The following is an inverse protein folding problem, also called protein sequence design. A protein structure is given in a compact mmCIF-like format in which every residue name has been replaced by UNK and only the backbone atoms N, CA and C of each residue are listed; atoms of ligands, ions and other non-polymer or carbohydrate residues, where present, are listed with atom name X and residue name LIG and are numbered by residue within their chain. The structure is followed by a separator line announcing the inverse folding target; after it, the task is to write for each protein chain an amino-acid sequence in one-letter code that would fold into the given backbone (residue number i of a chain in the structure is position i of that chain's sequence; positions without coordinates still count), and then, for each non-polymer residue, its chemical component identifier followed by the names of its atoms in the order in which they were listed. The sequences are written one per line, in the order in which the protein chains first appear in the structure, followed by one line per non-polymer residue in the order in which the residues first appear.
data_IF_036174725165
#
_entry.id   IF_036174725165
#
_cell.length_a   1.000
_cell.length_b   1.000
_cell.length_c   1.000
_cell.angle_alpha   90.00
_cell.angle_beta   90.00
_cell.angle_gamma   90.00
#
_symmetry.space_group_name_H-M   'P 1'
#
loop_
_entity.id
_entity.type
_entity.pdbx_description
1 polymer ?
#
# COMPACT_ATOMS: atom_id res chain seq x y z
N UNK A 1 -11.84 35.05 -0.63
CA UNK A 1 -11.22 34.25 0.28
C UNK A 1 -11.39 32.85 -0.14
N UNK A 2 -11.10 31.76 -0.47
CA UNK A 2 -11.04 30.54 -0.67
C UNK A 2 -11.67 29.69 0.86
N UNK A 3 -12.73 29.37 1.07
CA UNK A 3 -13.26 28.72 2.27
C UNK A 3 -11.71 27.64 2.61
N UNK A 4 -11.68 27.66 3.42
CA UNK A 4 -10.51 26.49 3.78
C UNK A 4 -11.66 25.07 4.12
N UNK A 5 -11.55 23.92 2.87
CA UNK A 5 -12.15 22.55 3.11
C UNK A 5 -11.59 22.17 4.77
N UNK A 6 -12.19 22.43 5.65
CA UNK A 6 -12.47 22.03 7.03
C UNK A 6 -12.66 20.22 6.90
N UNK A 7 -11.46 19.32 6.67
CA UNK A 7 -11.80 17.77 6.41
C UNK A 7 -12.26 17.74 8.17
N UNK A 8 -13.46 16.92 8.37
CA UNK A 8 -14.48 16.81 9.21
C UNK A 8 -13.13 15.20 9.77
N UNK A 9 -13.19 15.22 11.05
CA UNK A 9 -12.41 14.01 12.03
C UNK A 9 -13.13 12.66 11.24
N UNK A 10 -14.57 12.43 11.04
CA UNK A 10 -15.24 11.89 10.35
C UNK A 10 -15.09 11.26 9.37
N UNK A 11 -14.09 12.25 8.56
CA UNK A 11 -13.82 11.76 6.98
C UNK A 11 -12.47 10.97 6.99
N UNK A 12 -11.78 11.29 8.42
CA UNK A 12 -10.62 10.85 8.47
C UNK A 12 -10.45 9.12 8.74
N UNK A 13 -11.53 9.33 9.37
CA UNK A 13 -11.70 7.95 10.64
C UNK A 13 -12.81 7.04 9.79
N UNK A 14 -12.82 7.49 8.14
CA UNK A 14 -13.38 6.24 7.43
C UNK A 14 -12.56 5.16 7.04
N UNK A 15 -11.05 5.25 6.94
CA UNK A 15 -10.70 4.70 6.65
C UNK A 15 -9.49 4.09 7.65
N UNK A 16 -9.85 3.52 8.59
CA UNK A 16 -8.88 3.06 9.59
C UNK A 16 -7.40 2.23 9.51
N UNK A 17 -6.54 2.46 10.02
CA UNK A 17 -4.97 1.45 9.34
C UNK A 17 -5.85 0.51 9.99
N UNK A 18 -5.00 -0.59 9.27
CA UNK A 18 -5.22 -2.26 9.94
C UNK A 18 -4.11 -2.48 10.74
N UNK A 19 -4.23 -3.03 12.30
CA UNK A 19 -3.61 -3.08 13.04
C UNK A 19 -2.19 -4.90 12.19
N UNK A 20 -1.01 -4.70 12.65
CA UNK A 20 -0.45 -5.89 11.88
C UNK A 20 -0.82 -6.87 12.28
N UNK A 21 -1.11 -6.95 13.93
CA UNK A 21 -1.51 -8.21 14.70
C UNK A 21 -3.24 -7.68 15.41
N UNK A 22 -3.76 -8.90 15.21
CA UNK A 22 -3.88 -9.64 14.60
C UNK A 22 -4.42 -9.58 13.25
N UNK A 23 -5.18 -8.39 12.62
CA UNK A 23 -5.83 -8.45 11.40
C UNK A 23 -5.06 -8.35 10.70
N UNK A 24 -3.88 -7.74 9.88
CA UNK A 24 -3.39 -7.82 8.61
C UNK A 24 -2.85 -9.35 8.37
N UNK A 25 -2.60 -9.97 9.49
CA UNK A 25 -2.50 -11.53 9.39
C UNK A 25 -3.17 -12.23 8.97
N UNK A 26 -4.40 -12.35 9.99
CA UNK A 26 -5.97 -12.75 9.41
C UNK A 26 -5.90 -12.58 7.76
N UNK A 27 -6.05 -11.37 7.46
CA UNK A 27 -6.34 -10.66 6.28
C UNK A 27 -5.48 -11.59 5.13
N UNK A 28 -3.80 -11.62 5.33
CA UNK A 28 -3.14 -12.41 4.49
C UNK A 28 -3.19 -13.38 4.57
N UNK A 29 -3.31 -14.10 5.70
CA UNK A 29 -3.29 -15.70 6.05
C UNK A 29 -4.92 -16.45 4.98
N UNK A 30 -5.64 -15.16 4.87
CA UNK A 30 -6.81 -15.79 4.46
C UNK A 30 -6.54 -15.36 2.82
N UNK A 31 -6.13 -14.36 2.06
CA UNK A 31 -5.74 -14.12 0.76
C UNK A 31 -4.90 -15.02 0.22
N UNK A 32 -3.92 -15.46 1.02
CA UNK A 32 -3.16 -17.03 0.59
C UNK A 32 -3.95 -18.08 0.69
N UNK A 33 -4.95 -18.35 1.13
CA UNK A 33 -5.84 -19.38 1.39
C UNK A 33 -6.61 -19.39 -0.09
N UNK A 34 -7.24 -18.62 -0.41
CA UNK A 34 -8.24 -17.83 -1.38
C UNK A 34 -7.51 -18.01 -2.21
N UNK A 35 -6.28 -17.66 -3.22
CA UNK A 35 -5.71 -17.49 -4.34
C UNK A 35 -5.17 -18.66 -4.33
N UNK A 36 -5.05 -19.81 -3.42
CA UNK A 36 -4.19 -21.18 -3.43
C UNK A 36 -5.98 -21.83 -4.02
N UNK A 37 -6.92 -21.67 -2.99
CA UNK A 37 -8.06 -22.15 -3.80
C UNK A 37 -8.98 -22.12 -5.07
N UNK A 38 -7.99 -20.61 -5.75
CA UNK A 38 -8.65 -19.98 -7.09
C UNK A 38 -7.48 -21.43 -7.69
N UNK A 39 -6.12 -21.57 -7.54
CA UNK A 39 -5.99 -22.72 -8.34
C UNK A 39 -6.30 -24.23 -8.99
N UNK A 40 -7.20 -24.35 -8.07
CA UNK A 40 -8.42 -25.44 -8.01
C UNK A 40 -9.74 -25.49 -9.04
N UNK A 41 -9.87 -24.02 -9.32
CA UNK A 41 -11.23 -23.97 -9.99
C UNK A 41 -10.87 -24.09 -11.08
N UNK A 42 -12.24 -24.62 -11.63
CA UNK A 42 -12.03 -24.78 -13.70
C UNK A 42 -11.51 -23.76 -14.89
N UNK A 43 -12.36 -22.97 -14.08
CA UNK A 43 -12.26 -22.11 -14.91
C UNK A 43 -10.96 -20.77 -14.45
N UNK A 44 -9.78 -20.79 -15.67
CA UNK A 44 -8.64 -20.41 -15.15
C UNK A 44 -8.38 -18.96 -14.92
N UNK A 45 -9.83 -17.58 -15.25
CA UNK A 45 -9.65 -16.34 -15.28
C UNK A 45 -10.21 -16.32 -13.75
N UNK A 46 -10.49 -17.24 -12.80
CA UNK A 46 -10.77 -16.92 -11.35
C UNK A 46 -9.48 -17.33 -11.09
N UNK A 47 -8.42 -17.96 -10.99
CA UNK A 47 -7.34 -18.18 -10.44
C UNK A 47 -6.73 -16.79 -10.92
N UNK A 48 -6.31 -16.49 -11.70
CA UNK A 48 -5.67 -15.32 -12.00
C UNK A 48 -6.29 -13.69 -11.59
N UNK A 49 -7.59 -13.79 -11.10
CA UNK A 49 -7.97 -12.54 -10.51
C UNK A 49 -7.72 -12.80 -8.92
N UNK A 50 -7.61 -14.00 -8.86
CA UNK A 50 -7.58 -14.39 -7.14
C UNK A 50 -6.08 -13.70 -6.76
N UNK A 51 -5.40 -13.95 -8.04
CA UNK A 51 -3.70 -13.96 -7.59
C UNK A 51 -3.66 -12.55 -7.56
N UNK A 52 -4.07 -12.04 -8.93
CA UNK A 52 -4.08 -10.48 -9.04
C UNK A 52 -4.48 -9.61 -7.81
N UNK A 53 -5.61 -10.20 -7.17
CA UNK A 53 -6.02 -9.14 -6.22
C UNK A 53 -5.48 -9.20 -5.10
N UNK A 54 -4.92 -10.11 -4.72
CA UNK A 54 -4.12 -10.63 -3.95
C UNK A 54 -2.66 -10.23 -3.67
N UNK A 55 -1.88 -9.83 -4.91
CA UNK A 55 -0.82 -9.31 -5.22
C UNK A 55 -1.19 -7.67 -5.17
N UNK A 56 -1.92 -7.36 -5.70
CA UNK A 56 -2.33 -5.65 -5.42
C UNK A 56 -3.05 -5.80 -4.08
N UNK A 57 -3.53 -6.17 -3.40
CA UNK A 57 -3.89 -5.61 -1.37
C UNK A 57 -2.06 -5.83 -1.00
N UNK A 58 -1.14 -7.01 -1.08
CA UNK A 58 0.40 -6.85 -0.77
C UNK A 58 1.17 -5.33 -0.84
N UNK A 59 0.96 -5.02 -2.47
CA UNK A 59 1.82 -4.17 -3.02
C UNK A 59 1.05 -3.26 -2.41
N UNK A 60 0.06 -3.02 -2.17
CA UNK A 60 -0.84 -1.46 -2.00
C UNK A 60 -0.42 -1.37 -0.29
N UNK A 61 -0.40 -2.39 0.40
CA UNK A 61 0.44 -2.18 2.17
C UNK A 61 1.27 -1.91 2.13
N UNK A 62 2.33 -2.39 1.37
CA UNK A 62 3.80 -2.14 1.77
C UNK A 62 4.65 -0.71 0.59
N UNK A 63 3.55 -0.29 -0.34
CA UNK A 63 4.05 1.06 -1.01
C UNK A 63 3.21 2.38 -0.77
N UNK A 64 1.97 1.67 0.13
CA UNK A 64 0.86 3.20 0.74
C UNK A 64 0.76 3.93 -0.50
N UNK A 65 0.85 3.45 -1.70
CA UNK A 65 -0.11 4.40 -2.88
C UNK A 65 -1.73 4.35 -2.70
N UNK A 66 -2.09 5.62 -3.92
CA UNK A 66 -3.36 5.49 -3.62
C UNK A 66 -3.90 4.26 -4.42
N UNK A 67 -4.92 3.65 -4.53
CA UNK A 67 -5.34 2.93 -4.84
C UNK A 67 -5.36 2.61 -6.53
N UNK A 68 -5.78 3.93 -7.43
CA UNK A 68 -5.95 4.48 -8.37
C UNK A 68 -4.64 4.70 -9.19
N UNK A 69 -3.35 5.02 -8.01
CA UNK A 69 -2.55 4.95 -8.77
C UNK A 69 -1.26 3.85 -9.17
N UNK A 70 -1.86 2.77 -8.73
CA UNK A 70 -1.33 1.13 -8.73
C UNK A 70 -2.42 0.58 -10.30
N UNK A 71 -3.66 1.19 -9.93
CA UNK A 71 -5.05 0.38 -11.31
C UNK A 71 -5.58 1.47 -11.91
N UNK A 72 -4.43 2.62 -12.24
CA UNK A 72 -5.01 3.33 -13.21
C UNK A 72 -6.93 3.48 -13.33
N UNK A 73 -6.90 5.12 -13.67
CA UNK A 73 -8.73 5.88 -13.62
C UNK A 73 -9.08 5.58 -14.78
N UNK A 74 -9.80 5.33 -14.94
CA UNK A 74 -11.00 5.01 -16.31
C UNK A 74 -11.77 6.91 -16.48
N UNK A 75 -11.01 7.34 -17.04
CA UNK A 75 -12.03 8.80 -17.31
C UNK A 75 -12.82 8.37 -18.65
N UNK A 76 -13.83 8.81 -18.85
CA UNK A 76 -15.12 9.40 -19.97
C UNK A 76 -14.67 10.70 -20.42
N UNK A 77 -13.36 11.06 -21.63
CA UNK A 77 -13.41 12.12 -22.47
C UNK A 77 -14.53 12.44 -23.40
N UNK A 78 -15.45 13.10 -23.16
CA UNK A 78 -16.10 13.86 -24.50
C UNK A 78 -15.49 14.11 -25.76
N UNK A 79 -15.48 13.43 -26.72
CA UNK A 79 -14.52 14.06 -28.18
C UNK A 79 -15.69 14.87 -29.35
N UNK A 80 -15.02 15.64 -29.27
CA UNK A 80 -15.98 16.20 -30.67
C UNK A 80 -15.52 15.77 -31.96
N UNK A 81 -15.94 15.78 -32.71
CA UNK A 81 -15.68 15.59 -33.95
C UNK A 81 -16.14 16.96 -34.94
N UNK A 82 -15.15 16.51 -35.90
CA UNK A 82 -14.92 18.06 -36.81
C UNK A 82 -16.40 18.30 -37.52
N UNK A 83 -17.28 17.44 -37.62
CA UNK A 83 -19.13 17.39 -37.66
C UNK A 83 -19.60 17.74 -36.90
N UNK A 84 -18.80 18.28 -35.65
CA UNK A 84 -19.88 18.78 -33.99
C UNK A 84 -20.44 17.48 -33.78
N UNK A 85 -20.38 16.27 -34.58
CA UNK A 85 -20.84 14.86 -33.38
C UNK A 85 -20.20 14.73 -32.19
N UNK A 86 -20.84 14.06 -30.86
CA UNK A 86 -20.17 14.00 -29.47
C UNK A 86 -19.89 12.44 -29.35
N UNK A 87 -18.93 11.70 -29.54
CA UNK A 87 -18.29 10.42 -28.69
C UNK A 87 -17.96 10.70 -27.30
N UNK A 88 -18.21 9.46 -26.82
CA UNK A 88 -17.27 9.47 -25.40
C UNK A 88 -16.53 8.17 -25.96
N UNK A 89 -15.74 9.14 -25.42
CA UNK A 89 -14.27 7.94 -25.74
C UNK A 89 -13.68 7.86 -23.61
N UNK A 90 -12.47 6.56 -23.54
CA UNK A 90 -12.09 6.31 -22.44
C UNK A 90 -10.38 6.50 -22.59
N UNK A 91 -10.43 7.29 -21.39
CA UNK A 91 -8.69 7.54 -21.23
C UNK A 91 -8.46 6.71 -20.04
N UNK A 92 -7.71 6.31 -19.81
CA UNK A 92 -7.27 5.80 -18.75
C UNK A 92 -5.80 6.48 -18.23
N UNK A 93 -6.04 7.06 -17.26
CA UNK A 93 -4.83 7.76 -16.62
C UNK A 93 -4.26 7.12 -15.23
N UNK A 94 -2.99 7.20 -15.13
CA UNK A 94 -2.22 6.93 -13.95
C UNK A 94 -2.37 5.17 -14.27
N UNK A 95 -2.11 3.99 -13.29
CA UNK A 95 -2.04 2.74 -13.51
C UNK A 95 -0.38 2.44 -13.48
N UNK A 96 -0.06 1.91 -12.94
CA UNK A 96 1.33 0.80 -12.95
C UNK A 96 1.74 0.45 -13.94
N UNK A 97 3.08 0.64 -14.52
CA UNK A 97 3.20 -0.43 -15.30
C UNK A 97 5.10 -0.87 -14.84
N UNK A 98 4.39 -1.96 -15.85
CA UNK A 98 6.08 -3.17 -15.45
C UNK A 98 7.19 -1.68 -16.05
N UNK A 99 7.23 -1.63 -16.84
CA UNK A 99 8.00 -0.06 -16.97
C UNK A 99 8.35 0.84 -16.41
N UNK A 100 7.67 1.20 -15.00
CA UNK A 100 7.78 2.19 -13.76
C UNK A 100 7.98 1.15 -12.31
N UNK A 101 8.68 0.20 -12.48
CA UNK A 101 8.92 -0.80 -11.73
C UNK A 101 9.94 -1.41 -12.00
N UNK A 102 10.82 -0.29 -10.70
CA UNK A 102 12.52 -0.89 -10.56
C UNK A 102 12.58 -1.93 -9.58
N UNK A 103 13.13 -3.24 -9.36
CA UNK A 103 13.25 -4.16 -8.25
C UNK A 103 15.15 -4.24 -7.91
N UNK A 104 15.61 -3.78 -6.69
CA UNK A 104 17.05 -3.44 -6.64
C UNK A 104 17.62 -4.47 -5.05
N UNK A 105 18.48 -5.53 -4.95
CA UNK A 105 18.22 -6.25 -4.15
C UNK A 105 19.37 -5.61 -2.76
N UNK A 106 18.53 -5.21 -1.55
CA UNK A 106 19.20 -4.13 -0.43
C UNK A 106 19.50 -5.41 0.78
N UNK A 107 20.81 -5.15 0.97
CA UNK A 107 21.49 -5.28 1.97
C UNK A 107 20.49 -5.11 3.26
N UNK A 108 20.06 -5.87 3.80
CA UNK A 108 19.47 -5.56 5.37
C UNK A 108 19.81 -6.53 6.64
N UNK A 109 20.28 -6.01 7.67
CA UNK A 109 20.90 -6.18 9.19
C UNK A 109 19.43 -6.55 9.96
N UNK A 110 19.46 -7.68 10.25
CA UNK A 110 18.33 -8.06 11.47
C UNK A 110 19.20 -7.44 12.70
N UNK A 111 17.52 -6.91 13.40
CA UNK A 111 18.58 -5.61 14.39
C UNK A 111 18.60 -6.72 15.96
N UNK A 112 17.78 -7.62 15.85
CA UNK A 112 17.79 -8.98 17.11
C UNK A 112 19.09 -9.92 16.90
N UNK A 113 19.74 -10.22 16.01
CA UNK A 113 20.51 -10.92 15.42
C UNK A 113 21.77 -10.49 15.14
N UNK A 114 21.83 -9.54 14.75
CA UNK A 114 22.99 -8.20 13.72
C UNK A 114 23.35 -9.56 12.25
N UNK A 115 22.32 -10.50 12.00
CA UNK A 115 22.61 -10.81 10.69
C UNK A 115 22.26 -10.34 9.32
N UNK A 116 22.87 -10.22 8.55
CA UNK A 116 22.68 -9.46 7.13
C UNK A 116 22.08 -10.35 6.48
N UNK A 117 21.24 -10.07 5.91
CA UNK A 117 20.07 -11.04 4.64
C UNK A 117 20.43 -9.88 3.07
N UNK A 118 19.37 -10.43 2.35
CA UNK A 118 19.12 -10.31 1.13
C UNK A 118 17.69 -9.62 0.73
N UNK A 119 17.08 -8.92 0.42
CA UNK A 119 15.87 -8.60 0.38
C UNK A 119 15.32 -7.58 -0.91
N UNK A 120 14.42 -8.12 -1.71
CA UNK A 120 14.27 -7.07 -2.62
C UNK A 120 13.43 -6.12 -2.26
N UNK A 121 13.51 -4.68 -2.68
CA UNK A 121 13.24 -3.84 -2.50
C UNK A 121 12.92 -3.02 -4.49
N UNK A 122 11.84 -2.56 -4.23
CA UNK A 122 10.94 -2.22 -5.23
C UNK A 122 10.80 -0.58 -5.28
N UNK A 123 11.04 0.08 -6.39
CA UNK A 123 10.69 2.02 -6.54
C UNK A 123 9.68 1.60 -7.30
N UNK A 124 8.43 2.33 -7.17
CA UNK A 124 7.55 2.05 -7.71
C UNK A 124 7.79 3.74 -8.11
N UNK A 125 7.53 4.41 -9.63
CA UNK A 125 7.10 5.63 -10.79
C UNK A 125 5.69 5.53 -10.97
N UNK A 126 5.03 6.39 -9.83
CA UNK A 126 4.04 6.97 -9.93
C UNK A 126 3.74 8.17 -11.08
N UNK A 127 3.38 8.20 -11.79
CA UNK A 127 3.47 9.20 -13.15
C UNK A 127 2.20 10.33 -12.96
N UNK A 128 1.15 10.05 -12.82
CA UNK A 128 0.12 10.88 -12.24
C UNK A 128 -0.19 10.51 -10.78
N UNK A 129 -0.43 11.36 -10.20
CA UNK A 129 -0.89 11.16 -9.14
C UNK A 129 -2.61 12.30 -8.82
N UNK A 130 -3.53 11.92 -7.89
CA UNK A 130 -4.42 13.61 -7.71
C UNK A 130 -3.79 14.37 -7.52
N UNK A 131 -2.64 14.74 -7.38
CA UNK A 131 -1.77 16.00 -7.32
C UNK A 131 -1.37 16.83 -8.72
N UNK A 132 -1.18 16.05 -9.36
CA UNK A 132 -0.56 16.16 -10.65
C UNK A 132 0.72 15.71 -10.55
N UNK A 133 1.57 15.60 -9.63
CA UNK A 133 2.96 15.89 -9.32
C UNK A 133 3.82 14.06 -9.05
N UNK A 134 4.50 13.72 -10.21
CA UNK A 134 5.12 12.37 -10.09
C UNK A 134 6.20 12.04 -8.87
N UNK A 135 5.88 10.99 -8.96
CA UNK A 135 7.26 10.59 -7.08
C UNK A 135 7.40 9.28 -7.80
N UNK A 136 8.52 8.97 -6.76
CA UNK A 136 9.08 7.65 -6.62
C UNK A 136 8.64 7.02 -4.72
N UNK A 137 8.27 5.83 -5.25
CA UNK A 137 7.91 5.18 -3.65
C UNK A 137 8.62 4.36 -3.88
N UNK A 138 9.63 4.17 -3.06
CA UNK A 138 10.16 2.59 -2.64
C UNK A 138 9.76 2.03 -1.51
N UNK A 139 9.56 0.76 -1.91
CA UNK A 139 8.71 0.24 -0.87
C UNK A 139 9.33 -1.57 -0.71
N UNK A 140 8.74 -2.20 -0.15
CA UNK A 140 9.16 -3.70 0.68
C UNK A 140 8.21 -4.94 -0.26
N UNK A 141 7.63 -4.10 -1.30
CA UNK A 141 6.73 -4.80 -2.45
C UNK A 141 7.93 -6.18 -3.48
N UNK A 142 9.44 -5.67 -3.27
CA UNK A 142 9.91 -6.55 -4.36
C UNK A 142 9.63 -7.81 -4.57
N UNK A 143 9.49 -8.54 -3.70
CA UNK A 143 9.47 -10.32 -3.81
C UNK A 143 7.81 -10.34 -3.95
N UNK A 144 6.78 -9.71 -4.11
CA UNK A 144 6.01 -9.77 -4.52
C UNK A 144 5.07 -9.63 -5.67
N UNK A 145 5.95 -8.69 -6.04
CA UNK A 145 6.08 -7.84 -7.65
C UNK A 145 6.95 -8.71 -8.22
N UNK A 146 8.10 -9.35 -8.14
CA UNK A 146 8.56 -10.51 -8.68
C UNK A 146 8.02 -11.99 -9.09
N UNK A 147 7.29 -12.00 -8.26
CA UNK A 147 6.60 -13.32 -8.24
C UNK A 147 4.67 -13.41 -8.71
N UNK A 148 4.19 -12.15 -8.77
CA UNK A 148 3.57 -11.60 -9.93
C UNK A 148 3.77 -11.47 -11.16
N UNK A 149 4.74 -10.84 -11.53
CA UNK A 149 5.30 -10.80 -12.63
C UNK A 149 5.67 -12.54 -13.38
N UNK A 150 5.96 -13.18 -12.68
CA UNK A 150 6.29 -14.69 -12.95
C UNK A 150 4.74 -16.14 -13.11
N UNK A 151 3.99 -15.07 -12.40
CA UNK A 151 2.52 -15.74 -12.74
C UNK A 151 2.37 -15.37 -13.52
N UNK A 152 2.40 -13.76 -14.15
CA UNK A 152 1.72 -13.58 -15.27
C UNK A 152 1.91 -13.97 -16.30
N UNK A 153 3.44 -13.75 -16.45
CA UNK A 153 3.99 -14.42 -17.92
C UNK A 153 3.90 -16.46 -17.77
N UNK A 154 4.19 -16.96 -16.77
CA UNK A 154 3.67 -18.44 -16.79
C UNK A 154 2.10 -18.69 -17.59
N UNK A 155 1.26 -18.07 -16.12
CA UNK A 155 -0.19 -18.11 -17.10
C UNK A 155 -0.83 -17.12 -18.43
N UNK A 156 0.06 -16.27 -19.13
CA UNK A 156 0.11 -15.96 -20.45
C UNK A 156 0.57 -17.30 -20.94
N UNK A 157 1.58 -17.62 -21.33
CA UNK A 157 2.11 -18.87 -21.76
C UNK A 157 1.00 -19.82 -21.77
N UNK A 158 0.73 -20.19 -20.58
CA UNK A 158 -0.51 -21.71 -20.50
C UNK A 158 -1.68 -20.84 -21.37
N UNK A 159 -1.52 -19.88 -21.34
CA UNK A 159 -3.36 -19.57 -21.89
C UNK A 159 -3.61 -19.46 -23.91
N UNK A 160 -2.03 -19.58 -23.98
CA UNK A 160 -1.48 -19.02 -25.71
C UNK A 160 -1.58 -17.41 -25.39
N UNK A 161 -1.44 -16.92 -24.51
CA UNK A 161 -1.89 -15.43 -24.62
C UNK A 161 -0.26 -14.43 -24.92
N UNK A 162 -0.32 -13.53 -25.71
CA UNK A 162 0.82 -12.85 -26.10
C UNK A 162 1.68 -12.67 -24.67
N UNK A 163 3.08 -12.48 -25.06
CA UNK A 163 3.83 -12.12 -23.85
C UNK A 163 3.87 -11.46 -23.40
N UNK A 164 4.27 -11.09 -22.05
CA UNK A 164 4.19 -9.52 -21.41
C UNK A 164 4.79 -8.69 -21.90
N UNK A 165 4.65 -7.20 -21.87
CA UNK A 165 5.64 -6.59 -22.21
C UNK A 165 6.23 -5.45 -21.39
N UNK A 166 6.76 -4.71 -21.31
CA UNK A 166 7.18 -3.81 -20.18
C UNK A 166 6.11 -2.41 -20.11
N UNK A 167 5.67 -2.44 -21.23
CA UNK A 167 4.38 -1.06 -21.38
C UNK A 167 3.36 -1.35 -20.73
N UNK A 168 3.13 -3.04 -20.55
CA UNK A 168 1.80 -3.76 -20.09
C UNK A 168 1.57 -3.15 -18.36
N UNK A 169 0.17 -3.18 -17.95
CA UNK A 169 0.08 -2.73 -16.65
C UNK A 169 0.62 -4.20 -15.64
N UNK A 170 0.80 -3.18 -14.43
CA UNK A 170 0.65 -4.35 -13.36
C UNK A 170 0.02 -5.17 -12.98
N UNK A 171 -1.36 -4.55 -12.65
CA UNK A 171 -2.36 -4.97 -12.09
C UNK A 171 -3.68 -4.71 -14.22
N UNK A 172 -4.05 -6.01 -14.49
CA UNK A 172 -4.58 -6.15 -15.29
C UNK A 172 -5.28 -7.51 -15.96
N UNK A 173 -6.14 -7.26 -16.83
CA UNK A 173 -7.07 -8.41 -16.84
C UNK A 173 -6.11 -8.80 -18.37
N UNK A 174 -5.90 -10.37 -18.34
CA UNK A 174 -4.91 -11.09 -19.49
C UNK A 174 -5.41 -10.76 -20.90
N UNK A 175 -6.67 -10.98 -20.68
CA UNK A 175 -7.59 -11.47 -21.98
C UNK A 175 -8.04 -9.86 -22.80
N UNK A 176 -7.54 -8.78 -22.25
CA UNK A 176 -8.40 -7.29 -22.68
C UNK A 176 -7.13 -6.31 -22.57
N UNK A 177 -5.68 -6.97 -21.82
CA UNK A 177 -4.82 -6.23 -21.61
C UNK A 177 -4.85 -4.71 -20.74
N UNK A 178 -5.98 -4.89 -20.35
CA UNK A 178 -7.01 -3.32 -19.49
C UNK A 178 -7.06 -3.62 -18.26
N UNK A 179 -6.42 -2.57 -17.32
CA UNK A 179 -6.78 -2.45 -15.80
C UNK A 179 -8.24 -3.08 -15.65
N UNK A 180 -8.31 -3.61 -14.52
CA UNK A 180 -9.70 -4.03 -13.80
C UNK A 180 -10.00 -3.01 -13.30
N UNK A 181 -11.34 -2.78 -13.57
CA UNK A 181 -11.72 -1.63 -12.81
C UNK A 181 -11.83 -1.24 -11.72
N UNK A 182 -11.49 -0.05 -10.69
CA UNK A 182 -11.23 -0.20 -9.12
C UNK A 182 -12.84 -0.35 -8.08
N UNK A 183 -13.75 -0.86 -9.14
CA UNK A 183 -15.19 -0.98 -8.36
C UNK A 183 -15.26 -2.81 -8.12
N UNK A 184 -14.50 -3.39 -9.30
CA UNK A 184 -14.16 -4.97 -9.21
C UNK A 184 -13.17 -5.07 -7.66
N UNK A 185 -11.80 -4.26 -8.11
CA UNK A 185 -11.56 -4.70 -6.48
C UNK A 185 -11.98 -4.19 -4.93
N UNK A 186 -12.52 -3.20 -5.13
CA UNK A 186 -13.51 -2.43 -4.05
C UNK A 186 -14.43 -3.63 -3.61
N UNK A 187 -15.20 -4.63 -4.55
CA UNK A 187 -16.03 -5.13 -3.98
C UNK A 187 -15.54 -6.89 -3.54
N UNK A 188 -14.17 -6.86 -4.23
CA UNK A 188 -14.35 -8.40 -3.64
C UNK A 188 -13.24 -7.79 -2.42
N UNK A 189 -12.67 -6.78 -2.00
CA UNK A 189 -12.24 -6.64 -0.90
C UNK A 189 -13.30 -5.99 0.38
N UNK A 190 -14.77 -6.13 0.11
CA UNK A 190 -15.92 -5.40 1.02
C UNK A 190 -16.37 -7.29 1.33
N UNK A 191 -16.48 -7.68 0.09
CA UNK A 191 -17.02 -9.52 0.37
C UNK A 191 -15.74 -9.99 1.42
N UNK A 192 -14.45 -9.62 0.89
CA UNK A 192 -13.24 -10.70 2.33
C UNK A 192 -13.67 -10.15 3.35
N UNK A 193 -13.96 -9.02 3.58
CA UNK A 193 -13.77 -8.13 4.78
C UNK A 193 -15.04 -9.00 5.73
N UNK A 194 -16.08 -8.82 4.90
CA UNK A 194 -17.44 -9.62 5.28
C UNK A 194 -17.77 -10.67 5.95
N UNK A 195 -16.68 -11.34 5.45
CA UNK A 195 -16.05 -13.54 5.49
C UNK A 195 -14.89 -13.53 6.94
N UNK A 196 -14.38 -11.87 6.86
CA UNK A 196 -13.28 -11.97 8.04
C UNK A 196 -13.97 -11.30 9.34
N UNK A 197 -15.15 -10.82 9.46
CA UNK A 197 -15.53 -9.67 10.39
C UNK A 197 -15.59 -10.26 11.69
N UNK A 198 -15.47 -11.29 11.72
CA UNK A 198 -15.91 -11.76 13.60
C UNK A 198 -14.61 -12.29 14.00
N UNK A 199 -13.59 -12.29 12.81
CA UNK A 199 -12.09 -12.40 13.46
C UNK A 199 -11.19 -11.10 13.47
N UNK A 200 -11.87 -10.02 12.62
CA UNK A 200 -11.30 -9.11 13.35
C UNK A 200 -11.43 -8.24 14.13
N UNK A 201 -10.41 -7.43 14.79
CA UNK A 201 -10.42 -6.46 15.70
C UNK A 201 -11.81 -5.49 15.53
N UNK A 202 -12.67 -5.21 16.46
CA UNK A 202 -13.85 -4.25 16.34
C UNK A 202 -13.02 -2.86 16.28
N UNK A 203 -13.98 -2.15 15.74
CA UNK A 203 -14.02 -0.74 14.80
C UNK A 203 -14.88 -0.06 15.31
N UNK A 204 -14.64 1.21 15.51
CA UNK A 204 -15.77 2.07 15.84
C UNK A 204 -17.00 1.77 14.82
N UNK A 205 -18.34 2.04 15.39
CA UNK A 205 -19.66 1.59 15.03
C UNK A 205 -20.09 2.06 13.40
N UNK A 206 -19.29 3.21 13.23
CA UNK A 206 -19.03 3.91 11.71
C UNK A 206 -17.96 3.62 10.90
N UNK A 207 -17.30 2.76 11.34
CA UNK A 207 -15.88 2.27 10.48
C UNK A 207 -15.71 1.25 10.07
N UNK A 208 -15.20 1.16 8.94
CA UNK A 208 -15.09 -0.42 8.37
C UNK A 208 -13.42 -0.40 7.57
N UNK A 209 -12.70 -1.43 7.48
CA UNK A 209 -11.77 -1.76 6.59
C UNK A 209 -11.85 -1.75 5.11
N UNK A 210 -11.09 -0.54 4.98
CA UNK A 210 -11.64 -0.19 3.20
C UNK A 210 -10.30 -0.78 2.45
N UNK A 211 -10.11 -0.27 1.53
CA UNK A 211 -9.14 -0.78 0.10
C UNK A 211 -7.64 0.41 0.55
N UNK A 212 -8.25 2.02 0.76
CA UNK A 212 -7.95 2.88 1.39
C UNK A 212 -7.36 2.72 2.51
N UNK A 213 -7.74 1.72 3.40
CA UNK A 213 -7.10 1.29 4.70
C UNK A 213 -5.74 0.65 4.78
N UNK A 214 -4.93 0.29 3.83
CA UNK A 214 -4.03 -0.47 3.01
C UNK A 214 -2.86 0.56 3.37
N UNK A 215 -3.23 2.11 2.44
CA UNK A 215 -2.75 2.95 2.72
C UNK A 215 -2.68 3.85 4.14
N UNK A 216 -3.83 3.61 5.14
CA UNK A 216 -3.92 4.28 6.52
C UNK A 216 -2.45 3.47 7.30
N UNK A 217 -2.51 2.02 7.16
CA UNK A 217 -1.96 1.38 7.61
C UNK A 217 -0.31 1.43 7.46
N UNK A 218 -0.29 1.76 6.20
CA UNK A 218 1.71 2.04 5.71
C UNK A 218 1.61 3.18 6.59
N UNK A 219 1.33 3.88 6.40
CA UNK A 219 1.21 5.51 6.81
C UNK A 219 1.79 5.22 8.68
N UNK A 220 0.82 5.20 9.04
CA UNK A 220 0.86 4.99 10.41
C UNK A 220 1.84 4.04 11.13
N UNK A 221 2.68 2.55 10.06
CA UNK A 221 3.34 1.73 10.42
C UNK A 221 4.65 2.69 9.98
N UNK A 222 4.87 3.36 9.08
CA UNK A 222 6.17 4.21 8.89
C UNK A 222 6.04 5.44 10.31
N UNK A 223 5.26 6.25 10.76
CA UNK A 223 4.97 7.09 11.38
C UNK A 223 5.49 6.38 12.97
N UNK A 224 5.29 5.06 13.07
CA UNK A 224 5.75 3.84 14.18
C UNK A 224 6.80 3.40 14.22
N UNK A 225 7.34 3.26 13.36
CA UNK A 225 8.84 2.82 13.00
C UNK A 225 9.60 4.24 12.98
N UNK A 226 9.14 5.25 13.21
CA UNK A 226 10.05 6.66 13.32
C UNK A 226 10.49 7.08 12.53
N UNK A 227 10.16 6.98 11.32
CA UNK A 227 10.55 7.18 9.63
C UNK A 227 10.32 9.14 9.76
N UNK A 228 11.26 9.72 9.08
CA UNK A 228 11.58 11.21 9.03
C UNK A 228 9.88 11.49 8.43
N UNK A 229 9.24 12.39 8.81
CA UNK A 229 7.75 12.71 8.30
C UNK A 229 7.99 13.40 6.92
N UNK A 230 9.09 13.86 6.63
CA UNK A 230 9.14 15.16 5.17
C UNK A 230 9.66 13.49 4.06
N UNK A 231 10.36 12.59 4.69
CA UNK A 231 10.16 11.53 3.41
C UNK A 231 9.03 10.54 3.45
N UNK A 232 8.05 10.35 4.03
CA UNK A 232 6.57 9.75 4.43
C UNK A 232 5.77 10.76 3.58
N UNK A 233 5.77 12.13 4.21
CA UNK A 233 4.85 13.38 2.34
C UNK A 233 5.69 12.90 0.90
N UNK A 234 6.99 13.18 0.92
CA UNK A 234 7.40 12.61 -0.50
C UNK A 234 7.51 11.37 -1.21
N UNK A 235 7.23 10.13 -0.12
CA UNK A 235 6.70 8.79 -1.03
C UNK A 235 5.06 9.07 -0.93
N UNK A 236 4.12 9.26 0.35
CA UNK A 236 2.49 9.25 -0.14
C UNK A 236 2.05 10.35 -0.72
N UNK A 237 2.78 11.49 -0.97
CA UNK A 237 2.24 12.98 -1.35
C UNK A 237 1.09 13.43 -0.91
N UNK A 238 1.21 13.19 0.62
CA UNK A 238 0.42 13.67 1.46
C UNK A 238 0.73 14.78 1.77
N UNK A 239 -0.08 16.14 2.37
CA UNK A 239 0.01 16.97 3.10
C UNK A 239 0.81 16.88 4.53
N UNK A 240 1.64 17.48 4.95
CA UNK A 240 1.88 17.44 6.60
C UNK A 240 0.43 17.85 7.82
N UNK A 241 -0.35 18.23 7.43
CA UNK A 241 -1.16 18.61 8.00
C UNK A 241 -1.93 17.10 7.94
N UNK A 242 -1.87 16.28 6.96
CA UNK A 242 -2.77 14.94 7.66
C UNK A 242 -1.45 13.78 7.57
N UNK A 243 -0.42 14.23 7.53
CA UNK A 243 0.51 13.38 8.60
C UNK A 243 0.39 13.47 10.12
N UNK A 244 0.38 14.74 10.03
CA UNK A 244 0.32 15.06 11.63
C UNK A 244 -1.06 14.23 12.36
N UNK A 245 -2.12 14.46 11.48
CA UNK A 245 -3.47 13.85 12.09
C UNK A 245 -3.28 12.16 11.98
N UNK A 246 -2.57 11.64 11.36
CA UNK A 246 -1.87 9.72 11.85
C UNK A 246 -0.74 10.26 12.57
N UNK A 247 -0.33 10.65 12.96
CA UNK A 247 0.86 11.09 14.25
C UNK A 247 0.43 11.35 15.52
N UNK A 248 -0.88 12.33 15.26
CA UNK A 248 -1.62 12.16 16.69
C UNK A 248 -2.63 10.79 17.11
N UNK A 249 -2.57 10.10 16.03
CA UNK A 249 -3.00 8.56 16.22
C UNK A 249 -2.28 7.53 16.92
N UNK A 250 -0.68 7.43 17.04
CA UNK A 250 0.24 6.87 17.16
C UNK A 250 -0.04 7.02 19.03
N UNK A 251 0.76 5.70 19.63
CA UNK A 251 0.47 5.61 21.02
C UNK A 251 1.46 6.58 21.50
N UNK A 252 2.00 7.65 22.03
CA UNK A 252 3.07 8.57 22.68
C UNK A 252 3.61 7.41 23.68
N UNK A 253 2.91 6.32 24.64
CA UNK A 253 3.99 5.26 25.16
C UNK A 253 4.96 4.38 24.29
N UNK A 254 4.14 4.15 23.12
CA UNK A 254 4.85 3.12 22.54
C UNK A 254 6.48 3.82 22.08
N UNK A 255 6.57 5.15 21.66
CA UNK A 255 7.61 6.10 21.50
C UNK A 255 8.15 6.55 22.74
N UNK A 256 7.98 6.33 23.65
CA UNK A 256 8.24 7.45 25.19
C UNK A 256 10.01 7.43 25.35
N UNK A 257 10.53 5.75 25.08
CA UNK A 257 12.12 5.19 24.65
C UNK A 257 12.67 6.19 24.02
N UNK A 258 12.06 6.40 22.23
CA UNK A 258 12.66 7.43 21.15
C UNK A 258 12.61 8.70 22.27
N UNK A 259 11.79 9.40 22.70
CA UNK A 259 11.74 10.59 23.14
C UNK A 259 12.28 11.07 24.01
N UNK A 260 12.81 10.26 25.30
CA UNK A 260 13.84 9.94 26.02
C UNK A 260 15.39 10.07 25.85
N UNK A 261 15.53 9.28 24.44
CA UNK A 261 16.95 8.75 23.94
C UNK A 261 17.38 9.65 23.37
N UNK A 262 16.67 10.73 22.47
CA UNK A 262 16.71 11.67 21.53
C UNK A 262 17.42 13.35 22.26
N UNK A 263 17.27 13.05 24.21
CA UNK A 263 17.86 14.02 24.70
C UNK A 263 19.21 13.17 25.04
N UNK A 264 19.67 12.10 24.90
CA UNK A 264 21.17 11.62 25.51
C UNK A 264 21.60 10.74 24.28
N UNK A 265 21.30 11.35 23.30
CA UNK A 265 22.39 11.29 21.82
C UNK A 265 23.60 11.68 21.64
N UNK A 266 23.92 12.41 22.31
CA UNK A 266 25.40 13.37 22.33
C UNK A 266 26.47 13.39 23.23
N UNK A 267 25.62 12.18 24.32
CA UNK A 267 26.97 11.95 25.16
C UNK A 267 27.31 10.29 24.76
N UNK A 268 28.66 10.25 24.02
CA UNK A 268 29.02 8.56 23.74
C UNK A 268 29.44 7.89 24.97
N UNK A 269 29.00 8.33 25.82
CA UNK A 269 28.78 7.01 27.27
C UNK A 269 28.07 7.44 28.02
N UNK A 270 27.07 5.93 28.26
CA UNK A 270 26.04 5.90 28.82
C UNK A 270 26.37 6.34 30.12
N UNK A 271 26.21 7.45 31.12
CA UNK A 271 26.14 7.26 32.76
C UNK A 271 25.75 6.00 33.51
N UNK A 272 26.40 5.28 33.85
CA UNK A 272 25.98 4.16 34.45
C UNK A 272 24.63 4.69 35.42
N UNK A 273 23.84 3.95 35.45
CA UNK A 273 22.53 4.45 36.22
C UNK A 273 22.53 4.96 37.60
N UNK A 274 22.81 5.70 38.22
CA UNK A 274 22.67 6.38 39.06
C UNK A 274 21.95 5.80 40.65
N UNK A 275 22.40 5.28 41.27
CA UNK A 275 21.79 4.28 42.69
C UNK A 275 21.42 5.88 43.47
N UNK A 276 20.13 5.78 43.19
CA UNK A 276 19.18 6.93 44.21
C UNK A 276 19.37 6.61 45.63
N UNK A 277 20.03 5.39 45.87
CA UNK A 277 19.46 5.21 47.26
C UNK A 277 21.18 5.32 47.81
N UNK A 278 22.55 5.60 46.64
CA UNK A 278 23.50 5.93 47.49
C UNK A 278 24.19 7.06 47.30
N UNK A 279 23.13 7.98 46.69
CA UNK A 279 23.40 9.64 47.05
C UNK A 279 24.16 10.18 48.42
N UNK A 280 25.08 10.13 48.60
CA UNK A 280 25.35 10.89 49.90
C UNK A 280 25.13 12.62 49.96
N UNK A 281 24.48 13.25 50.97
CA UNK A 281 24.13 14.48 51.25
C UNK A 281 24.62 15.34 50.79
#
# INVERSE_FOLDING_TARGET
AMEKITIRQDQLDANPPIPLEPDWRSIHLHLKQWASDGLKHPNPRVSYWRECFRHFVLVSYQAGTRPLELLGEVEKVRKIAADGSASVGKKIRSGLRWEDVEIDMATHVNDVSGKEFQKSVATLYVRESKTGVPREVPCNAGDFLIRWRKYCDNYRKEQGLRPLNKSDYVFFNPYTDQPYSYTHFYRTWDEMRERLKDGLSPVRSNQKYTIYSLRSSYITNQIEEGKDIYLIKKITGHSLELLHRHYDRSDVRKRSAEAVQRTYAKTKKRPNAIDLENLEP
#
